data_IF_575898125125
#
_entry.id   IF_575898125125
#
_cell.length_a   1.000
_cell.length_b   1.000
_cell.length_c   1.000
_cell.angle_alpha   90.00
_cell.angle_beta   90.00
_cell.angle_gamma   90.00
#
_symmetry.space_group_name_H-M   'P 1'
#
loop_
_entity.id
_entity.type
_entity.pdbx_description
1 polymer ?
#
# COMPACT_ATOMS: atom_id res chain seq x y z
N UNK A 1 8.55 -11.57 8.90
CA UNK A 1 9.23 -10.23 8.82
C UNK A 1 7.81 -9.32 8.77
N UNK A 2 7.46 -8.22 9.54
CA UNK A 2 6.62 -7.50 9.12
C UNK A 2 6.67 -6.28 8.94
N UNK A 3 5.77 -5.45 8.42
CA UNK A 3 6.11 -3.90 8.29
C UNK A 3 4.82 -3.22 8.15
N UNK A 4 4.91 -2.03 8.05
CA UNK A 4 3.57 -0.93 7.99
C UNK A 4 4.07 -0.28 6.74
N UNK A 5 3.32 -0.18 5.74
CA UNK A 5 3.21 0.87 4.69
C UNK A 5 1.70 1.57 4.81
N UNK A 6 2.06 3.08 4.25
CA UNK A 6 1.35 4.08 3.99
C UNK A 6 0.46 4.29 2.54
N UNK A 7 -0.47 4.28 2.45
CA UNK A 7 -0.58 4.65 0.61
C UNK A 7 -1.36 5.64 0.30
N UNK A 8 -0.91 6.86 0.03
CA UNK A 8 -1.33 8.34 -0.12
C UNK A 8 -1.71 8.38 -1.63
N UNK A 9 -2.91 9.17 -2.09
CA UNK A 9 -3.38 9.69 -3.59
C UNK A 9 -2.13 10.54 -4.06
N UNK A 10 -1.87 10.82 -4.84
CA UNK A 10 -0.82 11.50 -5.51
C UNK A 10 -1.31 12.81 -6.25
N UNK A 11 -2.08 13.60 -6.15
CA UNK A 11 -2.86 14.22 -6.91
C UNK A 11 -2.08 15.07 -7.56
N UNK A 12 -0.67 15.28 -7.13
CA UNK A 12 0.15 16.07 -7.75
C UNK A 12 0.47 16.42 -9.14
N UNK A 13 0.28 15.06 -9.84
CA UNK A 13 0.39 15.34 -11.57
C UNK A 13 -1.05 14.67 -12.06
N UNK A 14 -1.03 15.30 -13.59
CA UNK A 14 -1.93 14.63 -14.61
C UNK A 14 -1.83 13.54 -14.78
N UNK A 15 -2.30 12.48 -13.99
CA UNK A 15 -2.22 10.84 -13.81
C UNK A 15 -2.12 9.99 -12.49
N UNK A 16 -2.07 11.36 -11.24
CA UNK A 16 -1.93 10.46 -10.37
C UNK A 16 -2.42 9.38 -9.91
N UNK A 17 -2.20 7.95 -9.31
CA UNK A 17 -2.41 6.44 -8.68
C UNK A 17 -3.06 7.38 -7.59
N UNK A 18 -4.36 6.72 -7.06
CA UNK A 18 -5.13 6.90 -5.93
C UNK A 18 -4.42 5.37 -4.99
N UNK A 19 -4.10 5.88 -3.65
CA UNK A 19 -3.53 4.98 -2.36
C UNK A 19 -4.56 3.56 -3.00
N UNK A 20 -5.94 3.93 -3.00
CA UNK A 20 -6.06 2.06 -2.96
C UNK A 20 -5.73 1.75 -4.75
N UNK A 21 -5.12 2.21 -5.85
CA UNK A 21 -4.83 1.81 -6.61
C UNK A 21 -3.51 1.74 -6.41
N UNK A 22 -2.37 2.00 -5.67
CA UNK A 22 -1.11 2.15 -5.60
C UNK A 22 -1.26 0.32 -4.36
N UNK A 23 -2.06 0.15 -3.58
CA UNK A 23 -2.90 -1.07 -2.26
C UNK A 23 -2.65 -2.16 -3.38
N UNK A 24 -3.82 -2.07 -4.51
CA UNK A 24 -4.06 -2.92 -5.51
C UNK A 24 -3.35 -3.76 -6.08
N UNK A 25 -2.00 -2.62 -6.66
CA UNK A 25 -1.01 -2.79 -7.37
C UNK A 25 -0.23 -4.06 -6.42
N UNK A 26 -0.13 -3.59 -5.18
CA UNK A 26 1.28 -3.76 -4.19
C UNK A 26 0.81 -5.53 -4.15
N UNK A 27 -0.90 -5.59 -3.56
CA UNK A 27 -1.28 -7.08 -3.43
C UNK A 27 -1.78 -7.86 -4.51
N UNK A 28 -1.19 -7.43 -5.62
CA UNK A 28 -0.87 -8.04 -7.02
C UNK A 28 0.32 -8.59 -7.07
N UNK A 29 1.24 -7.77 -6.97
CA UNK A 29 2.36 -8.22 -7.10
C UNK A 29 3.09 -8.84 -6.07
N UNK A 30 2.61 -8.67 -4.55
CA UNK A 30 3.03 -9.72 -3.68
C UNK A 30 1.69 -10.87 -2.86
N UNK A 31 1.65 -11.90 -3.40
CA UNK A 31 0.01 -12.62 -3.00
C UNK A 31 0.52 -13.42 -1.92
N UNK A 32 2.31 -13.83 -1.59
CA UNK A 32 2.63 -14.36 -0.23
C UNK A 32 2.82 -13.57 0.54
N UNK A 33 2.39 -12.48 0.11
CA UNK A 33 2.23 -11.73 1.68
C UNK A 33 0.70 -11.47 1.74
N UNK A 34 0.64 -11.18 3.44
CA UNK A 34 -0.74 -11.30 4.17
C UNK A 34 -0.89 -9.39 4.10
N UNK A 35 -1.62 -8.90 3.52
CA UNK A 35 -2.58 -7.24 3.47
C UNK A 35 -3.03 -7.68 4.57
N UNK A 36 -3.33 -6.40 5.78
CA UNK A 36 -3.98 -5.82 6.23
C UNK A 36 -4.42 -4.60 6.68
N UNK A 37 -5.65 -3.83 6.42
CA UNK A 37 -6.00 -2.77 7.06
C UNK A 37 -6.11 -2.20 7.86
N UNK A 38 -5.02 -1.37 8.58
CA UNK A 38 -5.32 -0.86 10.14
C UNK A 38 -5.98 0.67 10.05
N UNK A 39 -5.76 1.33 9.64
CA UNK A 39 -6.05 2.50 9.63
C UNK A 39 -7.08 3.12 8.03
N UNK A 40 -7.63 4.07 7.98
CA UNK A 40 -7.86 5.00 6.83
C UNK A 40 -8.32 6.30 7.39
N UNK A 41 -7.81 7.08 6.70
CA UNK A 41 -8.38 8.77 6.64
C UNK A 41 -8.95 9.49 4.91
N UNK A 42 -9.99 10.19 4.92
CA UNK A 42 -9.68 10.85 3.62
C UNK A 42 -9.65 12.46 4.58
N UNK A 43 -8.89 13.24 3.73
CA UNK A 43 -9.44 14.88 3.69
C UNK A 43 -8.49 15.55 2.70
N UNK A 44 -9.61 16.32 2.52
CA UNK A 44 -9.84 17.66 1.59
C UNK A 44 -9.49 16.44 0.00
N UNK A 45 -10.22 15.79 -0.57
CA UNK A 45 -9.96 14.83 -1.29
C UNK A 45 -9.09 13.72 -1.49
N UNK A 46 -8.32 13.84 -0.31
CA UNK A 46 -7.08 12.90 -0.39
C UNK A 46 -7.35 11.72 0.35
N UNK A 47 -7.17 10.78 0.08
CA UNK A 47 -7.35 9.44 1.05
C UNK A 47 -5.54 8.83 1.30
N UNK A 48 -5.50 8.18 2.54
CA UNK A 48 -4.82 7.95 2.90
C UNK A 48 -4.74 6.31 3.76
N UNK A 49 -4.18 5.53 3.22
CA UNK A 49 -4.85 3.72 3.84
C UNK A 49 -3.18 3.49 4.91
N UNK A 50 -3.00 3.17 5.72
CA UNK A 50 -2.47 2.66 6.32
C UNK A 50 -2.45 0.75 6.80
N UNK A 51 -1.46 0.29 5.74
CA UNK A 51 -1.57 -1.45 5.70
C UNK A 51 -0.31 -2.00 6.76
N UNK A 52 -1.16 -2.98 7.10
CA UNK A 52 0.09 -3.93 8.01
C UNK A 52 0.77 -4.98 6.83
N UNK A 53 1.77 -5.55 6.61
CA UNK A 53 2.33 -6.56 5.64
C UNK A 53 3.15 -8.07 6.48
N UNK A 54 2.24 -8.74 6.40
CA UNK A 54 3.29 -9.87 6.64
C UNK A 54 3.43 -10.72 6.40
N UNK A 55 4.83 -10.98 5.67
CA UNK A 55 5.69 -12.14 4.70
C UNK A 55 6.04 -12.99 5.58
N UNK A 56 6.10 -14.11 4.83
CA UNK A 56 7.37 -15.39 5.49
C UNK A 56 8.75 -14.91 5.66
N UNK A 57 9.52 -15.47 6.51
CA UNK A 57 11.12 -14.69 6.88
C UNK A 57 11.96 -15.04 5.44
N UNK A 58 11.40 -15.41 4.08
CA UNK A 58 12.39 -15.56 3.33
C UNK A 58 12.26 -15.01 1.92
N UNK A 59 10.63 -14.52 1.89
CA UNK A 59 10.39 -13.52 0.67
C UNK A 59 10.88 -12.19 0.43
N UNK A 60 10.92 -11.63 -0.65
CA UNK A 60 11.52 -10.24 -0.19
C UNK A 60 9.57 -9.46 -0.82
N UNK A 61 9.35 -8.38 -0.31
CA UNK A 61 8.28 -7.44 -0.87
C UNK A 61 9.21 -7.05 -2.40
N UNK A 62 8.30 -6.81 -3.04
CA UNK A 62 8.31 -5.79 -4.61
C UNK A 62 7.64 -5.13 -4.26
N UNK A 63 9.35 -4.11 -4.60
CA UNK A 63 8.44 -2.54 -4.87
C UNK A 63 9.22 -1.80 -3.45
N UNK A 64 9.76 -2.48 -3.03
CA UNK A 64 10.69 -1.50 -2.03
C UNK A 64 12.18 -1.10 -2.77
N UNK A 65 12.72 -0.01 -3.43
CA UNK A 65 14.16 0.12 -4.17
C UNK A 65 13.86 1.64 -3.37
#
# INVERSE_FOLDING_TARGET
MEFYKEYVDDYFDDGGSSATEKLNEDVKNNPQWKSEVQGYSVYDDTACILVRWVGLSKTPFKGDE
#
